data_IF_981685155075
#
_entry.id   IF_981685155075
#
_cell.length_a   1.000
_cell.length_b   1.000
_cell.length_c   1.000
_cell.angle_alpha   90.00
_cell.angle_beta   90.00
_cell.angle_gamma   90.00
#
_symmetry.space_group_name_H-M   'P 1'
#
loop_
_entity.id
_entity.type
_entity.pdbx_description
1 polymer ?
#
# COMPACT_ATOMS: atom_id res chain seq x y z
N UNK A 1 5.03 -9.49 -29.09
CA UNK A 1 4.34 -8.29 -28.92
C UNK A 1 4.06 -8.70 -27.53
N UNK A 2 4.67 -8.11 -26.81
CA UNK A 2 4.38 -8.35 -24.89
C UNK A 2 3.00 -7.93 -24.99
N UNK A 3 1.93 -8.58 -24.63
CA UNK A 3 0.42 -7.99 -23.81
C UNK A 3 0.37 -6.83 -23.30
N UNK A 4 -0.39 -6.31 -23.37
CA UNK A 4 -0.77 -4.78 -22.37
C UNK A 4 -0.77 -5.49 -21.26
N UNK A 5 -0.92 -6.59 -20.42
CA UNK A 5 -0.73 -7.09 -19.21
C UNK A 5 0.27 -7.13 -18.62
N UNK A 6 1.41 -7.90 -19.83
CA UNK A 6 2.84 -7.74 -19.71
C UNK A 6 3.10 -6.53 -19.05
N UNK A 7 3.41 -5.57 -20.23
CA UNK A 7 3.21 -4.43 -19.83
C UNK A 7 3.25 -3.74 -18.59
N UNK A 8 1.52 -4.16 -18.29
CA UNK A 8 1.30 -3.46 -17.24
C UNK A 8 1.68 -4.44 -15.88
N UNK A 9 2.05 -5.29 -15.63
CA UNK A 9 2.14 -5.87 -14.34
C UNK A 9 1.37 -6.71 -13.95
N UNK A 10 -0.18 -7.00 -14.38
CA UNK A 10 -1.35 -7.48 -14.37
C UNK A 10 -2.28 -8.53 -14.77
N UNK A 11 -2.88 -9.11 -14.35
CA UNK A 11 -3.77 -10.15 -14.99
C UNK A 11 -4.99 -9.10 -15.90
N UNK A 12 -5.21 -8.28 -15.60
CA UNK A 12 -6.57 -7.64 -15.93
C UNK A 12 -6.14 -7.69 -17.30
N UNK A 13 -7.84 -7.60 -18.19
CA UNK A 13 -8.12 -7.40 -19.51
C UNK A 13 -7.99 -5.94 -19.33
N UNK A 14 -8.34 -5.23 -20.50
CA UNK A 14 -8.79 -4.22 -20.94
C UNK A 14 -9.41 -3.34 -20.58
N UNK A 15 -10.70 -4.22 -20.37
CA UNK A 15 -11.74 -3.51 -19.28
C UNK A 15 -11.53 -3.47 -17.88
N UNK A 16 -11.19 -4.21 -17.18
CA UNK A 16 -10.48 -4.45 -16.03
C UNK A 16 -9.95 -3.63 -15.60
N UNK A 17 -8.75 -3.22 -16.86
CA UNK A 17 -7.38 -2.46 -16.27
C UNK A 17 -8.36 -1.06 -16.26
N UNK A 18 -9.20 -0.48 -17.08
CA UNK A 18 -10.20 0.36 -17.67
C UNK A 18 -11.36 0.99 -16.16
N UNK A 19 -11.68 0.22 -15.89
CA UNK A 19 -12.04 0.00 -14.33
C UNK A 19 -11.70 0.55 -13.30
N UNK A 20 -9.71 -0.73 -13.16
CA UNK A 20 -9.28 -0.15 -12.71
C UNK A 20 -8.29 1.55 -12.07
N UNK A 21 -8.09 1.78 -13.45
CA UNK A 21 -7.68 3.24 -13.85
C UNK A 21 -9.38 4.55 -13.05
N UNK A 22 -10.32 4.16 -13.49
CA UNK A 22 -11.61 4.69 -12.45
C UNK A 22 -11.52 4.20 -11.00
N UNK A 23 -11.00 2.86 -10.62
CA UNK A 23 -11.28 3.12 -9.38
C UNK A 23 -10.81 3.78 -8.43
N UNK A 24 -9.36 3.51 -9.16
CA UNK A 24 -8.26 4.94 -8.21
C UNK A 24 -8.56 6.57 -8.15
N UNK A 25 -9.78 6.90 -9.02
CA UNK A 25 -10.06 8.54 -8.89
C UNK A 25 -10.93 8.26 -7.41
N UNK A 26 -10.31 9.70 -6.90
CA UNK A 26 -11.59 10.62 -6.01
C UNK A 26 -12.21 11.11 -6.87
N UNK A 27 -13.52 11.22 -6.76
CA UNK A 27 -14.77 11.99 -7.54
C UNK A 27 -14.72 13.20 -7.07
N UNK A 28 -15.41 13.78 -7.92
CA UNK A 28 -15.38 15.50 -7.58
C UNK A 28 -16.59 15.70 -6.35
N UNK A 29 -15.73 15.92 -5.33
CA UNK A 29 -16.90 16.35 -4.11
C UNK A 29 -17.16 15.19 -3.16
N UNK A 30 -16.40 14.21 -3.45
CA UNK A 30 -16.14 13.04 -3.07
C UNK A 30 -15.83 13.01 -1.79
N UNK A 31 -15.76 12.43 -0.31
CA UNK A 31 -14.87 12.23 0.57
C UNK A 31 -13.88 11.07 0.49
N UNK A 32 -13.14 10.89 1.18
CA UNK A 32 -12.05 9.59 0.87
C UNK A 32 -12.95 8.64 1.57
N UNK A 33 -13.69 8.75 2.25
CA UNK A 33 -14.80 7.64 2.96
C UNK A 33 -15.70 6.85 2.16
N UNK A 34 -15.92 7.99 1.38
CA UNK A 34 -17.16 7.72 0.03
C UNK A 34 -16.41 7.07 -1.02
N UNK A 35 -15.55 7.41 -1.37
CA UNK A 35 -14.58 6.99 -1.95
C UNK A 35 -13.91 5.48 -2.12
N UNK A 36 -13.78 4.82 -0.65
CA UNK A 36 -13.50 3.67 -0.25
C UNK A 36 -14.75 2.82 -0.28
N UNK A 37 -15.72 3.42 0.22
CA UNK A 37 -16.95 2.38 -0.08
C UNK A 37 -17.60 2.18 -1.39
N UNK A 38 -17.51 3.05 -2.11
CA UNK A 38 -17.88 3.24 -3.56
C UNK A 38 -17.27 2.25 -3.84
N UNK A 39 -15.68 2.25 -3.79
CA UNK A 39 -14.95 1.17 -4.85
C UNK A 39 -15.03 -0.12 -4.39
N UNK A 40 -15.08 -0.27 -2.74
CA UNK A 40 -14.72 -1.85 -1.96
C UNK A 40 -15.12 -3.16 -2.18
N UNK A 41 -16.34 -3.07 -2.93
CA UNK A 41 -16.76 -4.16 -3.82
C UNK A 41 -16.34 -4.64 -4.88
N UNK A 42 -15.79 -3.81 -5.35
CA UNK A 42 -14.84 -3.74 -6.81
C UNK A 42 -13.58 -3.99 -6.39
N UNK A 43 -12.91 -3.47 -5.53
CA UNK A 43 -11.67 -3.72 -4.93
C UNK A 43 -11.49 -4.95 -4.57
N UNK A 44 -12.37 -5.61 -3.90
CA UNK A 44 -12.30 -6.90 -3.13
C UNK A 44 -12.11 -7.92 -4.20
N UNK A 45 -12.70 -7.87 -5.49
CA UNK A 45 -13.14 -8.75 -6.23
C UNK A 45 -11.49 -8.32 -7.06
N UNK A 46 -10.77 -7.71 -7.05
CA UNK A 46 -9.56 -7.52 -8.05
C UNK A 46 -8.29 -7.93 -6.89
N UNK A 47 -8.97 -7.80 -5.57
CA UNK A 47 -7.74 -8.62 -4.47
C UNK A 47 -7.72 -10.07 -4.95
N UNK A 48 -9.14 -10.85 -5.28
CA UNK A 48 -9.34 -12.22 -4.84
C UNK A 48 -8.80 -13.14 -5.94
N UNK A 49 -9.28 -12.36 -7.12
CA UNK A 49 -8.74 -12.34 -8.74
C UNK A 49 -7.20 -12.21 -8.89
N UNK A 50 -6.31 -11.90 -7.73
CA UNK A 50 -5.01 -11.22 -8.53
C UNK A 50 -5.03 -10.47 -9.85
N UNK A 51 -6.00 -9.41 -9.64
CA UNK A 51 -5.58 -8.84 -10.62
C UNK A 51 -5.54 -7.09 -10.56
N UNK A 52 -4.88 -6.53 -9.43
CA UNK A 52 -4.21 -5.77 -9.40
C UNK A 52 -2.77 -5.65 -9.41
N UNK A 53 -2.43 -4.56 -10.40
CA UNK A 53 -0.94 -4.44 -10.63
C UNK A 53 0.33 -4.57 -9.64
N UNK A 54 1.24 -5.41 -9.65
CA UNK A 54 1.99 -5.52 -8.97
C UNK A 54 2.15 -4.30 -8.19
N UNK A 55 2.36 -2.90 -8.75
CA UNK A 55 2.63 -1.59 -7.70
C UNK A 55 1.58 -1.33 -6.48
N UNK A 56 0.46 -2.32 -6.49
CA UNK A 56 -1.02 -2.13 -5.85
C UNK A 56 -1.32 -3.21 -5.47
N UNK A 57 -0.51 -4.36 -5.44
CA UNK A 57 -0.90 -5.48 -4.34
C UNK A 57 -0.73 -5.14 -2.71
N UNK A 58 -0.21 -4.19 -2.10
CA UNK A 58 -0.17 -3.84 -0.41
C UNK A 58 -0.73 -3.18 -0.40
N UNK A 59 -1.10 -2.05 -1.11
CA UNK A 59 -2.07 -0.73 -1.03
C UNK A 59 -2.67 -0.30 -2.06
N UNK A 60 -3.86 0.35 -2.53
CA UNK A 60 -4.45 1.16 -3.27
C UNK A 60 -4.23 2.38 -3.04
N UNK A 61 -3.72 3.47 -3.94
CA UNK A 61 -3.65 4.57 -3.67
C UNK A 61 -4.72 5.74 -4.37
N UNK A 62 -5.21 6.31 -3.60
CA UNK A 62 -6.39 7.39 -4.45
C UNK A 62 -5.93 8.16 -5.44
N UNK A 63 -6.05 8.58 -5.70
CA UNK A 63 -5.21 9.88 -7.21
C UNK A 63 -6.89 10.78 -7.82
N UNK A 64 -6.07 11.70 -8.17
CA UNK A 64 -7.29 12.99 -8.49
C UNK A 64 -7.22 13.05 -10.33
N UNK A 65 -7.66 12.81 -10.76
CA UNK A 65 -7.80 13.41 -12.18
C UNK A 65 -7.63 15.27 -12.54
N UNK A 66 -6.81 15.88 -12.91
CA UNK A 66 -6.36 17.21 -13.20
C UNK A 66 -6.43 17.09 -15.12
N UNK A 67 -7.08 17.98 -15.48
CA UNK A 67 -6.99 18.50 -16.99
C UNK A 67 -6.78 19.62 -17.38
N UNK A 68 -5.40 19.94 -17.66
CA UNK A 68 -4.57 21.14 -18.13
C UNK A 68 -4.76 21.25 -19.78
N UNK A 69 -5.11 22.86 -19.67
CA UNK A 69 -4.56 23.19 -21.46
C UNK A 69 -2.75 22.91 -21.62
N UNK A 70 -2.64 22.54 -22.79
CA UNK A 70 -1.59 22.47 -23.43
C UNK A 70 -1.41 23.26 -24.85
N UNK A 71 -0.76 24.24 -23.83
CA UNK A 71 -0.45 25.26 -25.31
C UNK A 71 0.07 25.09 -26.17
N UNK A 72 1.06 24.03 -26.13
CA UNK A 72 2.04 23.38 -27.18
C UNK A 72 1.34 22.34 -28.44
N UNK A 73 0.31 21.87 -27.87
CA UNK A 73 -0.57 20.67 -28.36
C UNK A 73 -1.58 21.22 -28.93
N UNK A 74 -2.33 22.33 -28.43
CA UNK A 74 -3.64 23.01 -28.60
C UNK A 74 -4.50 21.60 -28.59
N UNK A 75 -4.32 20.91 -26.83
CA UNK A 75 -5.58 20.27 -26.64
C UNK A 75 -5.48 19.76 -25.38
N UNK A 76 -6.24 19.48 -24.39
CA UNK A 76 -6.49 19.17 -23.01
C UNK A 76 -5.58 18.16 -22.49
N UNK A 77 -4.39 17.84 -22.10
CA UNK A 77 -3.58 16.72 -21.45
C UNK A 77 -4.08 16.44 -19.91
N UNK A 78 -4.19 15.33 -19.29
CA UNK A 78 -4.97 14.68 -18.04
C UNK A 78 -3.75 14.07 -17.79
N UNK A 79 -3.71 14.61 -16.91
CA UNK A 79 -2.89 13.26 -15.23
C UNK A 79 -3.21 13.44 -13.60
N UNK A 80 -3.15 12.33 -13.38
CA UNK A 80 -3.74 11.65 -12.22
C UNK A 80 -2.54 11.44 -10.91
N UNK A 81 -2.18 12.96 -10.32
CA UNK A 81 -1.41 12.48 -9.00
C UNK A 81 -2.17 11.40 -8.23
N UNK A 82 -1.36 10.86 -7.70
CA UNK A 82 -1.34 10.15 -5.97
C UNK A 82 -1.92 11.85 -5.16
N UNK A 83 -2.59 11.48 -3.83
CA UNK A 83 -3.05 13.10 -3.18
C UNK A 83 -3.00 12.34 -1.63
N UNK A 84 -2.30 11.78 -1.43
CA UNK A 84 -1.81 11.59 -0.12
C UNK A 84 -2.68 10.93 0.42
N UNK A 85 -3.55 9.95 -0.15
CA UNK A 85 -4.57 8.87 0.62
C UNK A 85 -4.10 7.58 0.40
N UNK A 86 -4.52 6.34 0.79
CA UNK A 86 -4.29 5.56 0.11
C UNK A 86 -5.29 4.91 1.21
N UNK A 87 -5.76 3.32 0.64
CA UNK A 87 -6.43 2.03 1.65
C UNK A 87 -4.92 1.02 1.65
N UNK A 88 -4.75 0.70 3.26
CA UNK A 88 -3.73 -0.11 3.80
C UNK A 88 -4.80 -2.02 3.14
N UNK A 89 -4.64 -2.61 2.75
CA UNK A 89 -4.99 -3.98 2.56
C UNK A 89 -4.44 -4.68 3.47
N UNK A 90 -3.83 -4.91 4.93
CA UNK A 90 -3.54 -5.36 5.75
C UNK A 90 -4.03 -4.79 7.14
N UNK A 91 -4.89 -3.93 7.27
CA UNK A 91 -5.99 -3.60 7.76
C UNK A 91 -7.45 -3.10 7.56
N UNK A 92 -7.62 -3.00 6.08
CA UNK A 92 -8.54 -2.43 5.31
C UNK A 92 -8.55 -1.46 5.96
N UNK A 93 -8.21 -0.30 6.30
CA UNK A 93 -8.26 0.95 6.55
C UNK A 93 -8.02 2.10 5.57
N UNK A 94 -8.52 3.24 5.24
CA UNK A 94 -7.92 4.81 5.12
C UNK A 94 -6.32 4.95 5.51
N UNK A 95 -5.80 5.53 5.03
CA UNK A 95 -4.68 6.03 5.52
C UNK A 95 -4.30 7.35 5.14
N UNK A 96 -3.70 8.20 5.66
CA UNK A 96 -3.00 9.39 5.21
C UNK A 96 -1.79 9.18 5.37
N UNK A 97 -1.34 9.40 3.68
CA UNK A 97 0.02 9.28 3.76
C UNK A 97 0.79 10.44 3.29
N UNK A 98 -0.11 11.49 3.67
CA UNK A 98 0.82 13.14 3.42
C UNK A 98 0.49 13.58 1.96
N UNK A 99 0.48 14.89 1.79
CA UNK A 99 0.56 15.52 0.67
C UNK A 99 1.96 15.31 0.00
N UNK A 100 2.31 15.48 -1.30
CA UNK A 100 3.39 15.22 -2.11
C UNK A 100 3.92 16.59 -2.13
N UNK A 101 4.72 17.21 -1.40
CA UNK A 101 5.46 18.01 -1.24
C UNK A 101 6.55 18.14 -2.51
N UNK A 102 6.39 19.02 -3.57
CA UNK A 102 6.83 19.02 -4.87
C UNK A 102 8.27 18.51 -4.73
N UNK A 103 9.08 18.03 -5.49
CA UNK A 103 10.21 17.65 -5.51
C UNK A 103 11.31 16.11 -5.47
N UNK A 104 10.11 14.74 -4.99
CA UNK A 104 11.23 13.54 -4.82
C UNK A 104 9.93 12.97 -5.27
N UNK A 105 10.51 11.76 -6.12
CA UNK A 105 9.49 10.96 -6.57
C UNK A 105 9.20 9.78 -5.88
N UNK A 106 9.16 9.98 -4.70
CA UNK A 106 9.48 7.97 -3.95
C UNK A 106 9.06 8.75 -2.04
N UNK A 107 7.73 9.57 -2.24
CA UNK A 107 7.51 9.70 -0.51
C UNK A 107 5.89 9.09 -0.35
N UNK A 108 5.37 8.76 -1.20
CA UNK A 108 4.07 8.11 -0.26
C UNK A 108 4.54 6.71 0.04
N UNK A 109 5.78 5.50 0.23
CA UNK A 109 5.53 4.86 1.15
C UNK A 109 6.23 5.41 2.55
N UNK A 110 6.71 6.22 2.52
CA UNK A 110 7.36 6.35 3.99
C UNK A 110 5.77 6.68 4.57
N UNK A 111 4.53 7.07 4.22
CA UNK A 111 3.38 7.40 4.69
C UNK A 111 2.61 5.90 5.23
N UNK A 112 2.68 5.00 4.33
CA UNK A 112 2.31 4.10 4.47
C UNK A 112 3.58 2.81 5.29
N UNK A 113 4.74 3.19 5.14
CA UNK A 113 5.63 2.24 6.11
C UNK A 113 5.42 2.54 7.59
N UNK A 114 5.22 3.83 8.00
CA UNK A 114 5.02 4.46 8.90
C UNK A 114 3.98 3.56 9.56
N UNK A 115 2.79 3.71 9.05
CA UNK A 115 1.35 3.12 9.03
C UNK A 115 1.47 1.72 9.55
N UNK A 116 2.46 0.96 8.58
CA UNK A 116 2.38 -0.71 8.93
C UNK A 116 3.09 -1.01 9.99
N UNK A 117 4.06 -0.12 10.38
CA UNK A 117 5.05 -0.03 11.60
C UNK A 117 4.61 0.12 13.04
N UNK A 118 3.17 0.69 12.70
CA UNK A 118 2.61 1.06 14.54
C UNK A 118 1.38 0.59 14.22
N UNK A 119 -0.09 0.68 12.89
CA UNK A 119 -1.33 0.03 12.96
C UNK A 119 -1.57 -0.93 12.50
N UNK A 120 -0.45 -1.70 11.90
CA UNK A 120 -1.02 -3.20 11.48
C UNK A 120 -0.56 -4.37 12.54
N UNK A 121 -1.30 -5.32 12.69
CA UNK A 121 -0.90 -6.43 13.66
C UNK A 121 -0.47 -7.67 12.68
N UNK A 122 -0.87 -7.76 11.63
CA UNK A 122 -0.89 -8.88 10.28
C UNK A 122 0.63 -8.44 9.53
N UNK A 123 1.44 -9.58 9.29
CA UNK A 123 2.60 -9.35 8.30
C UNK A 123 2.22 -9.57 6.81
N UNK A 124 0.37 -9.25 6.04
CA UNK A 124 0.47 -9.25 4.80
C UNK A 124 1.37 -8.75 3.63
N UNK A 125 1.48 -6.98 4.69
CA UNK A 125 1.94 -6.22 4.05
C UNK A 125 3.92 -6.39 3.68
N UNK A 126 3.98 -7.45 4.38
CA UNK A 126 5.65 -7.97 3.90
C UNK A 126 5.89 -8.99 2.71
N UNK A 127 4.65 -9.02 2.42
CA UNK A 127 4.49 -9.94 1.17
C UNK A 127 6.22 -11.65 1.15
N UNK A 128 6.19 -11.91 2.62
CA UNK A 128 7.06 -12.96 2.77
C UNK A 128 6.71 -13.33 3.93
N UNK A 129 7.11 -15.05 4.05
CA UNK A 129 7.06 -15.65 5.02
C UNK A 129 8.20 -15.33 5.94
N UNK A 130 8.67 -16.08 7.11
CA UNK A 130 9.82 -16.39 7.66
C UNK A 130 10.84 -17.31 6.87
N UNK A 131 10.24 -18.21 6.04
CA UNK A 131 11.40 -19.09 5.83
C UNK A 131 11.71 -18.09 4.35
N UNK A 132 10.92 -17.38 3.41
CA UNK A 132 11.44 -16.67 3.09
C UNK A 132 12.42 -15.56 2.93
N UNK A 133 11.81 -14.84 4.03
CA UNK A 133 12.99 -13.85 4.78
C UNK A 133 14.37 -14.42 5.51
N UNK A 134 14.12 -15.57 5.77
CA UNK A 134 15.38 -16.22 6.00
C UNK A 134 16.29 -16.99 4.95
N UNK A 135 15.45 -17.07 3.83
CA UNK A 135 16.08 -17.53 2.30
C UNK A 135 16.88 -16.10 1.97
N UNK A 136 15.84 -15.06 2.05
CA UNK A 136 16.91 -13.79 1.47
C UNK A 136 17.90 -13.36 2.12
N UNK A 137 18.20 -13.34 3.58
CA UNK A 137 18.83 -13.06 4.42
C UNK A 137 19.97 -13.86 3.74
N UNK A 138 19.85 -15.20 3.68
CA UNK A 138 21.06 -16.06 3.24
C UNK A 138 21.64 -15.70 1.79
N UNK A 139 21.18 -15.00 1.20
CA UNK A 139 21.25 -14.25 -0.76
C UNK A 139 22.88 -13.93 -0.46
N UNK A 140 23.86 -14.38 -0.92
CA UNK A 140 24.53 -13.91 -1.49
C UNK A 140 24.41 -12.42 -2.23
N UNK A 141 25.24 -11.30 -1.76
CA UNK A 141 25.35 -10.10 -2.63
C UNK A 141 25.00 -10.10 -4.11
N UNK A 142 25.44 -11.03 -4.68
CA UNK A 142 25.56 -11.23 -6.53
C UNK A 142 24.01 -11.67 -6.37
N UNK A 143 23.57 -12.20 -5.99
CA UNK A 143 21.93 -12.48 -6.01
C UNK A 143 20.66 -11.50 -5.11
N UNK A 144 21.23 -10.64 -4.90
CA UNK A 144 20.60 -9.57 -3.76
C UNK A 144 20.02 -8.75 -4.66
N UNK A 145 18.96 -7.78 -5.06
CA UNK A 145 17.92 -6.92 -5.32
C UNK A 145 17.23 -6.12 -4.87
N UNK A 146 16.79 -5.41 -5.61
CA UNK A 146 15.65 -3.77 -4.50
C UNK A 146 14.39 -4.40 -4.29
N UNK A 147 13.89 -5.89 -4.50
CA UNK A 147 12.57 -6.44 -4.13
C UNK A 147 13.48 -7.29 -2.73
N UNK A 148 14.51 -7.83 -2.76
CA UNK A 148 15.20 -8.67 -1.59
C UNK A 148 15.03 -7.17 -0.21
N UNK A 149 15.77 -5.93 -0.31
CA UNK A 149 15.86 -5.05 0.16
C UNK A 149 14.50 -4.89 0.62
N UNK A 150 13.59 -4.07 0.08
CA UNK A 150 11.95 -4.06 0.11
C UNK A 150 11.10 -5.14 1.19
N UNK A 151 11.18 -6.35 1.00
CA UNK A 151 10.95 -6.94 2.06
C UNK A 151 11.52 -7.70 2.93
N UNK A 152 12.88 -7.22 3.02
CA UNK A 152 13.59 -7.73 4.45
C UNK A 152 13.03 -6.30 5.12
N UNK A 153 13.34 -5.03 5.11
CA UNK A 153 13.03 -3.53 5.75
C UNK A 153 11.52 -3.79 6.18
N UNK A 154 10.36 -4.68 5.12
CA UNK A 154 8.76 -4.29 5.43
C UNK A 154 8.85 -5.72 6.86
N UNK A 155 9.57 -6.70 6.72
CA UNK A 155 9.85 -7.61 7.68
C UNK A 155 9.98 -7.17 8.72
N UNK A 156 11.33 -6.03 8.87
CA UNK A 156 12.10 -5.62 10.25
C UNK A 156 10.89 -5.01 10.85
N UNK A 157 10.22 -4.13 10.34
CA UNK A 157 8.80 -3.18 10.59
C UNK A 157 8.07 -3.46 11.57
N UNK A 158 7.58 -4.88 10.59
CA UNK A 158 6.47 -5.72 11.17
C UNK A 158 7.17 -6.28 12.49
N UNK A 159 8.08 -6.71 12.52
CA UNK A 159 8.66 -7.58 14.03
C UNK A 159 9.06 -6.54 14.98
N UNK A 160 9.66 -5.72 14.67
CA UNK A 160 9.50 -4.20 15.36
C UNK A 160 8.33 -4.04 16.47
N UNK A 161 6.95 -3.26 15.50
CA UNK A 161 5.88 -3.62 16.03
C UNK A 161 5.31 -4.55 16.59
N UNK A 162 5.48 -6.07 16.25
CA UNK A 162 5.26 -6.97 16.96
C UNK A 162 5.69 -6.79 18.28
N UNK A 163 6.88 -6.93 18.67
CA UNK A 163 7.91 -6.63 20.07
C UNK A 163 7.08 -5.88 20.99
N UNK A 164 7.04 -4.57 20.43
CA UNK A 164 6.40 -3.29 21.12
C UNK A 164 5.21 -3.37 21.39
N UNK A 165 4.61 -4.45 20.69
CA UNK A 165 3.08 -4.90 21.40
C UNK A 165 3.18 -5.80 22.57
N UNK A 166 4.06 -6.80 22.32
CA UNK A 166 4.20 -7.99 23.50
C UNK A 166 4.66 -7.00 24.84
N UNK A 167 5.86 -5.84 24.68
CA UNK A 167 6.30 -5.60 25.70
C UNK A 167 5.33 -4.55 26.51
N UNK A 168 4.45 -3.85 25.58
CA UNK A 168 3.55 -3.26 26.30
C UNK A 168 1.77 -4.00 27.32
N UNK A 169 1.71 -5.31 26.33
CA UNK A 169 0.82 -6.89 26.93
C UNK A 169 1.50 -6.75 28.19
N UNK A 170 2.35 -7.01 28.43
CA UNK A 170 3.31 -7.34 29.05
C UNK A 170 3.68 -6.28 30.52
N UNK A 171 3.91 -5.50 30.29
CA UNK A 171 3.68 -4.20 30.99
C UNK A 171 2.15 -3.92 31.72
N UNK A 172 1.28 -3.79 31.05
CA UNK A 172 -0.10 -3.98 31.48
C UNK A 172 -0.46 -5.05 32.27
N UNK A 173 0.08 -6.56 31.53
CA UNK A 173 0.06 -7.42 32.65
C UNK A 173 0.26 -7.32 34.46
N UNK A 174 1.58 -6.88 34.05
CA UNK A 174 1.97 -6.45 35.32
C UNK A 174 1.48 -5.50 36.15
N UNK A 175 0.93 -4.53 35.59
CA UNK A 175 -0.03 -3.85 36.56
C UNK A 175 -1.43 -4.25 36.96
N UNK A 176 -2.00 -4.91 35.98
CA UNK A 176 -3.35 -5.67 36.33
C UNK A 176 -2.62 -6.47 37.70
N UNK A 177 -1.71 -7.51 37.59
CA UNK A 177 -1.50 -8.48 38.50
C UNK A 177 -1.26 -7.31 40.00
N UNK A 178 -0.55 -6.37 40.12
CA UNK A 178 -0.57 -5.82 40.98
C UNK A 178 -1.49 -4.99 41.48
N UNK A 179 -2.69 -4.35 41.07
CA UNK A 179 -3.90 -4.54 41.50
C UNK A 179 -4.87 -5.17 42.31
N UNK A 180 -4.51 -6.43 41.66
CA UNK A 180 -5.73 -7.92 42.44
C UNK A 180 -4.56 -8.39 43.58
N UNK A 181 -3.46 -8.12 43.59
CA UNK A 181 -3.11 -8.47 44.93
C UNK A 181 -3.20 -7.53 46.12
N UNK A 182 -4.56 -7.52 46.26
CA UNK A 182 -5.31 -6.40 47.07
C UNK A 182 -6.08 -7.14 48.23
#
# INVERSE_FOLDING_TARGET
>A
MASLSGRRGTNCTDAEWDEYVKMVQILKGETPSEWMNRIWPRLRHFRKNDLLPTQSKKYLEARKLIELWNKYRGNYDSYAPEIGIAICFSCDRLVYTGERTKNIGNYNHIGMERHWASHCTGNTFCGVNYDEYLKIKQKSNSTYNFDNEYALHRYRLWMQNAIKKVERAREVGKKIRACTII
#
